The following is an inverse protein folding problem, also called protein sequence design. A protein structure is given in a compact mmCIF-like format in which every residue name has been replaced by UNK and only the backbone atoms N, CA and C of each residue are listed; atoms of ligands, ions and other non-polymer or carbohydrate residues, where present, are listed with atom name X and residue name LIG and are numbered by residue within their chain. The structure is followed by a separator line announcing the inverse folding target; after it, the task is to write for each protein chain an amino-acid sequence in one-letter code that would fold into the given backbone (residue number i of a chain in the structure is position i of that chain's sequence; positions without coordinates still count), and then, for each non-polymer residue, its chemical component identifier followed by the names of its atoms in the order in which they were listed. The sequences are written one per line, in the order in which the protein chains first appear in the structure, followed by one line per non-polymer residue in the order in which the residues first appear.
data_IF_647756096621
#
_entry.id   IF_647756096621
#
_cell.length_a   1.000
_cell.length_b   1.000
_cell.length_c   1.000
_cell.angle_alpha   90.00
_cell.angle_beta   90.00
_cell.angle_gamma   90.00
#
_symmetry.space_group_name_H-M   'P 1'
#
loop_
_entity.id
_entity.type
_entity.pdbx_description
1 polymer ?
#
# COMPACT_ATOMS: atom_id res chain seq x y z
N UNK A 1 67.27 27.78 -42.58
CA UNK A 1 66.40 27.11 -42.95
C UNK A 1 65.63 25.54 -42.05
N UNK A 2 66.67 25.15 -41.36
CA UNK A 2 66.22 23.97 -40.52
C UNK A 2 65.35 24.48 -39.12
N UNK A 3 66.04 25.54 -38.63
CA UNK A 3 65.60 26.16 -37.52
C UNK A 3 63.38 26.35 -37.59
N UNK A 4 63.63 26.59 -39.10
CA UNK A 4 62.06 27.24 -39.19
C UNK A 4 61.30 26.03 -39.19
N UNK A 5 61.56 24.92 -39.86
CA UNK A 5 61.15 23.42 -40.05
C UNK A 5 60.69 23.07 -38.79
N UNK A 6 61.84 22.70 -38.43
CA UNK A 6 61.93 22.25 -36.74
C UNK A 6 60.68 22.50 -35.62
N UNK A 7 60.49 24.10 -35.95
CA UNK A 7 59.22 24.91 -35.22
C UNK A 7 58.26 24.52 -35.92
N UNK A 8 57.89 24.62 -37.05
CA UNK A 8 56.85 23.77 -37.74
C UNK A 8 56.33 22.32 -37.19
N UNK A 9 57.49 21.77 -37.26
CA UNK A 9 57.30 20.43 -36.74
C UNK A 9 56.77 19.89 -35.13
N UNK A 10 57.46 20.40 -34.44
CA UNK A 10 56.95 20.62 -32.93
C UNK A 10 55.73 21.57 -32.44
N UNK A 11 55.26 22.28 -33.32
CA UNK A 11 53.69 22.86 -33.23
C UNK A 11 52.85 22.00 -33.85
N UNK A 12 52.98 21.04 -34.20
CA UNK A 12 52.14 19.68 -35.89
C UNK A 12 52.29 18.87 -34.27
N UNK A 13 53.16 18.37 -33.39
CA UNK A 13 52.87 17.20 -32.15
C UNK A 13 51.98 17.73 -31.59
N UNK A 14 51.93 19.27 -31.06
CA UNK A 14 51.60 19.72 -29.95
C UNK A 14 50.28 19.78 -29.95
N UNK A 15 49.56 20.30 -31.26
CA UNK A 15 48.09 19.94 -31.71
C UNK A 15 47.38 18.11 -31.82
N UNK A 16 48.15 17.68 -32.19
CA UNK A 16 48.08 16.36 -31.73
C UNK A 16 47.81 15.22 -30.63
N UNK A 17 47.89 15.80 -29.38
CA UNK A 17 47.79 15.38 -28.31
C UNK A 17 46.30 15.96 -27.18
N UNK A 18 45.62 17.04 -27.68
CA UNK A 18 44.30 17.33 -27.54
C UNK A 18 42.74 17.40 -27.98
N UNK A 19 42.32 15.71 -28.24
CA UNK A 19 41.34 14.92 -28.03
C UNK A 19 41.13 14.31 -26.74
N UNK A 20 41.54 14.13 -25.72
CA UNK A 20 41.14 13.18 -24.75
C UNK A 20 40.43 13.56 -23.73
N UNK A 21 40.43 15.16 -23.47
CA UNK A 21 39.56 15.58 -22.27
C UNK A 21 37.92 15.69 -22.48
N UNK A 22 37.92 15.58 -23.63
CA UNK A 22 36.41 16.20 -24.40
C UNK A 22 35.53 15.03 -24.09
N UNK A 23 35.91 13.65 -24.45
CA UNK A 23 35.37 12.13 -24.23
C UNK A 23 35.09 11.53 -22.84
N UNK A 24 36.38 11.90 -22.16
CA UNK A 24 35.57 11.98 -20.30
C UNK A 24 34.18 12.57 -19.76
N UNK A 25 34.67 14.17 -20.13
CA UNK A 25 33.32 14.35 -19.68
C UNK A 25 31.84 14.36 -20.12
N UNK A 26 32.20 14.03 -21.31
CA UNK A 26 30.88 13.68 -22.10
C UNK A 26 30.29 12.10 -21.55
N UNK A 27 31.46 11.29 -21.02
CA UNK A 27 31.28 9.89 -21.09
C UNK A 27 31.47 10.17 -19.02
N UNK A 28 31.35 11.02 -18.31
CA UNK A 28 31.09 11.23 -17.13
C UNK A 28 29.60 11.46 -17.17
N UNK A 29 29.13 12.49 -18.12
CA UNK A 29 27.75 13.05 -17.99
C UNK A 29 26.59 11.91 -18.29
N UNK A 30 26.87 11.15 -19.33
CA UNK A 30 26.47 10.22 -19.79
C UNK A 30 26.20 9.37 -18.75
N UNK A 31 27.87 9.01 -17.68
CA UNK A 31 27.23 7.43 -16.77
C UNK A 31 26.70 7.90 -15.87
N UNK A 32 26.79 9.47 -15.36
CA UNK A 32 26.15 9.95 -14.39
C UNK A 32 24.32 10.38 -14.57
N UNK A 33 23.70 10.06 -15.94
CA UNK A 33 22.86 10.32 -15.87
C UNK A 33 22.09 9.03 -16.43
N UNK A 34 22.83 7.84 -16.44
CA UNK A 34 22.59 6.51 -16.64
C UNK A 34 22.43 6.22 -15.10
N UNK A 35 23.07 6.48 -13.97
CA UNK A 35 22.56 6.32 -12.89
C UNK A 35 21.47 6.46 -11.96
N UNK A 36 20.88 7.45 -12.37
CA UNK A 36 20.03 8.45 -11.87
C UNK A 36 19.05 7.43 -11.39
N UNK A 37 18.05 7.27 -10.18
CA UNK A 37 16.58 6.09 -10.29
C UNK A 37 15.56 7.23 -10.95
N UNK A 38 14.74 6.41 -11.29
CA UNK A 38 13.55 6.77 -11.94
C UNK A 38 12.88 6.54 -11.44
N UNK A 39 11.67 7.35 -11.65
CA UNK A 39 9.82 6.92 -10.77
C UNK A 39 8.97 6.63 -11.66
N UNK A 40 8.72 5.23 -11.79
CA UNK A 40 7.90 4.73 -12.47
C UNK A 40 6.35 5.31 -12.68
N UNK A 41 5.88 5.18 -13.53
CA UNK A 41 4.40 5.86 -13.29
C UNK A 41 3.43 4.68 -13.80
N UNK A 42 3.90 3.42 -14.36
CA UNK A 42 2.78 2.36 -15.04
C UNK A 42 4.08 0.96 -14.90
N UNK A 43 2.96 -0.10 -14.18
CA UNK A 43 3.80 -1.45 -14.34
C UNK A 43 2.69 -2.22 -14.92
N UNK A 44 3.32 -3.24 -15.53
CA UNK A 44 2.78 -4.13 -16.22
C UNK A 44 3.78 -5.60 -16.20
N UNK A 45 2.89 -6.56 -15.80
CA UNK A 45 3.46 -8.21 -15.45
C UNK A 45 4.95 -7.97 -15.15
N UNK A 46 4.77 -7.25 -13.94
CA UNK A 46 6.36 -6.63 -13.07
C UNK A 46 7.14 -6.08 -13.74
N UNK A 47 7.18 -5.83 -14.80
CA UNK A 47 7.84 -4.66 -15.29
C UNK A 47 7.88 -3.09 -14.92
N UNK A 48 8.74 -2.32 -15.43
CA UNK A 48 7.92 -0.18 -14.52
C UNK A 48 8.55 -0.08 -15.74
N UNK A 49 7.21 1.16 -16.43
CA UNK A 49 7.52 2.25 -17.47
C UNK A 49 7.46 3.22 -17.01
N UNK A 50 8.38 4.53 -17.40
CA UNK A 50 7.53 5.90 -17.55
C UNK A 50 6.15 6.08 -18.19
N UNK A 51 6.13 7.37 -17.71
CA UNK A 51 4.58 7.96 -18.44
C UNK A 51 4.68 8.48 -19.92
N UNK A 52 3.49 7.75 -20.23
CA UNK A 52 3.53 7.85 -21.66
C UNK A 52 3.45 6.64 -22.89
N UNK A 53 3.44 5.33 -21.55
CA UNK A 53 3.57 3.79 -22.72
C UNK A 53 2.29 4.11 -23.58
N UNK A 54 2.43 3.16 -24.46
CA UNK A 54 1.20 3.50 -25.49
C UNK A 54 0.56 2.00 -24.88
N UNK A 55 -0.46 1.85 -23.94
CA UNK A 55 -1.28 1.01 -23.34
C UNK A 55 -2.55 0.90 -24.13
N UNK A 56 -2.88 -0.85 -24.79
CA UNK A 56 -4.09 -0.88 -25.36
C UNK A 56 -5.03 -1.43 -23.78
N UNK A 57 -5.93 -0.63 -23.34
CA UNK A 57 -6.31 -0.49 -22.48
C UNK A 57 -7.64 -1.50 -23.09
N UNK A 58 -7.71 -2.19 -24.12
CA UNK A 58 -8.54 -3.74 -24.36
C UNK A 58 -8.00 -4.80 -24.13
N UNK A 59 -6.99 -5.04 -23.93
CA UNK A 59 -6.23 -5.99 -23.26
C UNK A 59 -5.96 -5.97 -21.96
N UNK A 60 -6.04 -5.14 -20.94
CA UNK A 60 -6.06 -5.23 -19.65
C UNK A 60 -7.16 -5.87 -18.84
N UNK A 61 -6.78 -6.87 -18.25
CA UNK A 61 -8.02 -7.66 -17.30
C UNK A 61 -8.54 -6.95 -16.18
N UNK A 62 -7.43 -6.08 -15.56
CA UNK A 62 -7.51 -5.59 -14.33
C UNK A 62 -6.62 -4.55 -13.71
N UNK A 63 -6.88 -3.24 -13.38
CA UNK A 63 -6.02 -2.06 -12.84
C UNK A 63 -6.62 -2.29 -11.12
N UNK A 64 -5.00 -1.06 -10.81
CA UNK A 64 -4.80 -0.58 -9.45
C UNK A 64 -4.06 0.38 -9.34
N UNK A 65 -3.86 1.16 -8.41
CA UNK A 65 -2.98 1.82 -8.39
C UNK A 65 -2.36 1.95 -6.89
N UNK A 66 -0.89 2.14 -6.59
CA UNK A 66 -0.29 1.98 -5.22
C UNK A 66 0.06 4.01 -4.99
N UNK A 67 0.34 4.43 -4.17
CA UNK A 67 1.02 6.06 -3.97
C UNK A 67 2.18 5.26 -3.35
N UNK A 68 3.52 5.54 -3.37
CA UNK A 68 5.30 5.72 -3.30
C UNK A 68 5.93 6.76 -2.96
N UNK A 69 6.61 6.62 -2.02
CA UNK A 69 7.35 8.18 -1.32
C UNK A 69 6.38 9.61 -1.43
N UNK A 70 6.84 10.01 -1.69
CA UNK A 70 5.89 11.53 -1.04
C UNK A 70 4.96 12.18 -1.97
N UNK A 71 5.41 11.88 -3.23
CA UNK A 71 4.51 12.04 -4.46
C UNK A 71 4.20 11.10 -5.59
N UNK A 72 4.82 10.01 -5.32
CA UNK A 72 4.79 8.86 -6.71
C UNK A 72 3.43 8.07 -6.62
N UNK A 73 2.95 7.56 -7.90
CA UNK A 73 1.49 7.12 -8.38
C UNK A 73 2.08 5.98 -9.27
N UNK A 74 1.95 4.84 -9.15
CA UNK A 74 2.17 3.78 -9.97
C UNK A 74 0.94 3.21 -10.30
N UNK A 75 0.67 2.95 -11.20
CA UNK A 75 -0.28 2.72 -11.79
C UNK A 75 -0.34 0.93 -12.73
N UNK A 76 -0.28 0.33 -12.20
CA UNK A 76 -0.81 -1.40 -12.08
C UNK A 76 -1.83 -1.87 -12.94
N UNK A 77 -0.97 -2.44 -14.24
CA UNK A 77 -2.02 -3.55 -15.13
C UNK A 77 -1.20 -4.78 -14.79
N UNK A 78 -2.75 -5.43 -14.67
CA UNK A 78 -2.88 -6.89 -15.18
C UNK A 78 -3.53 -7.31 -16.29
N UNK A 79 -2.66 -7.70 -17.48
CA UNK A 79 -3.03 -8.24 -18.79
C UNK A 79 -3.69 -9.57 -18.97
N UNK A 80 -3.93 -10.01 -19.67
CA UNK A 80 -4.76 -11.34 -19.95
C UNK A 80 -3.92 -12.02 -20.16
N UNK A 81 -4.05 -13.71 -20.06
CA UNK A 81 -2.83 -14.10 -19.95
C UNK A 81 -2.00 -14.38 -21.31
N UNK A 82 -2.42 -14.18 -22.55
CA UNK A 82 -2.10 -13.85 -23.85
C UNK A 82 -1.64 -13.20 -24.20
N UNK A 83 -1.53 -11.87 -23.58
CA UNK A 83 -0.57 -10.93 -23.69
C UNK A 83 0.72 -10.90 -23.64
N UNK A 84 1.46 -10.57 -25.03
CA UNK A 84 3.01 -10.33 -24.63
C UNK A 84 3.02 -9.15 -25.24
N UNK A 85 4.26 -8.68 -23.95
CA UNK A 85 5.07 -7.24 -23.99
C UNK A 85 5.72 -6.92 -25.45
N UNK A 86 5.00 -5.82 -26.11
CA UNK A 86 5.38 -5.27 -27.08
C UNK A 86 7.09 -4.51 -27.47
N UNK A 87 7.70 -5.49 -27.86
CA UNK A 87 9.35 -4.57 -28.26
C UNK A 87 9.30 -3.31 -28.23
N UNK A 88 8.67 -2.35 -29.25
CA UNK A 88 8.50 -1.37 -28.38
C UNK A 88 7.98 -0.33 -27.50
N UNK A 89 8.06 -0.95 -26.66
CA UNK A 89 7.83 -0.64 -24.96
C UNK A 89 9.18 -0.32 -24.15
N UNK A 90 10.53 -1.06 -24.88
CA UNK A 90 11.53 -0.91 -24.12
C UNK A 90 11.88 0.04 -23.82
N UNK A 91 11.71 1.30 -25.06
CA UNK A 91 12.16 2.35 -24.70
C UNK A 91 11.47 3.04 -23.58
N UNK A 92 10.36 2.74 -23.09
CA UNK A 92 9.87 3.72 -22.06
C UNK A 92 9.91 2.68 -20.77
N UNK A 93 11.04 1.44 -20.85
CA UNK A 93 11.17 0.45 -19.70
C UNK A 93 11.77 1.26 -18.91
N UNK A 94 11.82 1.06 -17.47
CA UNK A 94 12.27 1.34 -16.50
C UNK A 94 13.20 -0.03 -15.30
N UNK A 95 14.75 -0.35 -16.18
CA UNK A 95 15.51 -1.36 -15.11
C UNK A 95 15.24 -1.23 -14.03
N UNK A 96 14.93 -2.29 -13.47
CA UNK A 96 14.84 -2.73 -12.14
C UNK A 96 15.53 -1.96 -11.04
N UNK A 97 16.86 -2.13 -11.51
CA UNK A 97 17.85 -1.53 -10.89
C UNK A 97 18.05 -0.20 -10.09
N UNK A 98 17.22 0.39 -11.41
CA UNK A 98 16.55 2.22 -11.39
C UNK A 98 15.27 2.34 -10.88
N UNK A 99 14.45 1.50 -10.54
CA UNK A 99 13.87 1.81 -9.79
C UNK A 99 13.70 2.75 -8.84
N UNK A 100 13.26 3.90 -8.72
CA UNK A 100 13.04 4.85 -7.02
C UNK A 100 12.14 4.13 -6.12
N UNK A 101 12.74 4.07 -5.00
CA UNK A 101 11.49 3.21 -3.93
C UNK A 101 11.02 1.88 -4.30
N UNK A 102 12.05 1.16 -4.87
CA UNK A 102 11.53 -0.03 -5.52
C UNK A 102 11.18 -0.69 -4.15
N UNK A 103 11.57 -1.28 -3.15
CA UNK A 103 11.54 -1.71 -2.05
C UNK A 103 9.62 -1.51 -1.32
N UNK A 104 9.96 -0.17 -1.31
CA UNK A 104 8.42 0.43 -1.08
C UNK A 104 7.26 -0.11 -1.62
N UNK A 105 7.62 0.11 -3.36
CA UNK A 105 6.74 -0.46 -3.85
C UNK A 105 6.28 -1.85 -4.13
N UNK A 106 7.29 -2.47 -4.25
CA UNK A 106 7.35 -4.19 -4.04
C UNK A 106 6.50 -4.21 -2.39
N UNK A 107 6.95 -3.58 -1.28
CA UNK A 107 6.14 -4.35 0.13
C UNK A 107 4.69 -3.71 0.01
N UNK A 108 4.07 -2.71 -0.96
CA UNK A 108 3.31 -2.86 -1.02
C UNK A 108 2.53 -3.28 -1.92
N UNK A 109 2.54 -4.04 -3.36
CA UNK A 109 2.03 -4.88 -3.69
C UNK A 109 1.91 -6.20 -3.17
N UNK A 110 3.38 -6.74 -2.21
CA UNK A 110 2.91 -7.77 -1.68
C UNK A 110 1.81 -7.91 -0.64
N UNK A 111 1.57 -6.64 0.39
CA UNK A 111 1.04 -6.48 1.23
C UNK A 111 -0.78 -6.25 0.58
N UNK A 112 -0.97 -6.17 -0.40
CA UNK A 112 -2.23 -5.63 -1.43
C UNK A 112 -2.57 -7.77 -1.68
N UNK A 113 -1.27 -8.40 -2.55
CA UNK A 113 -2.02 -9.39 -2.71
C UNK A 113 -2.11 -10.14 -1.36
N UNK A 114 -1.58 -10.01 -0.60
CA UNK A 114 -1.84 -10.83 0.87
C UNK A 114 -3.02 -10.51 1.23
N UNK A 115 -3.50 -9.28 1.31
CA UNK A 115 -5.00 -8.63 1.50
C UNK A 115 -6.05 -9.54 0.51
N UNK A 116 -5.75 -9.40 -0.79
CA UNK A 116 -6.93 -9.92 -1.82
C UNK A 116 -6.56 -11.58 -1.18
N UNK A 117 -5.76 -12.58 -1.03
CA UNK A 117 -5.75 -14.05 -0.64
C UNK A 117 -6.52 -13.59 0.10
N UNK A 118 -6.28 -13.26 1.22
CA UNK A 118 -7.50 -13.47 2.59
C UNK A 118 -8.52 -12.94 2.61
N UNK A 119 -9.00 -12.26 1.73
CA UNK A 119 -10.30 -11.68 1.71
C UNK A 119 -11.14 -12.37 -0.13
N UNK A 120 -10.64 -13.30 -0.30
CA UNK A 120 -11.11 -13.91 -1.21
C UNK A 120 -12.31 -14.87 -0.67
N UNK A 121 -12.54 -15.64 0.48
CA UNK A 121 -13.69 -16.15 1.01
C UNK A 121 -14.80 -15.66 1.75
N UNK A 122 -14.88 -14.17 1.08
CA UNK A 122 -16.23 -13.90 1.84
C UNK A 122 -17.20 -14.46 1.51
N UNK A 123 -18.07 -15.21 2.65
CA UNK A 123 -19.63 -15.32 2.62
C UNK A 123 -20.31 -13.68 3.02
N UNK A 124 -21.52 -13.38 2.75
CA UNK A 124 -22.23 -12.61 2.92
C UNK A 124 -22.69 -11.65 4.11
N UNK A 125 -21.62 -10.56 4.22
CA UNK A 125 -21.91 -10.34 5.68
C UNK A 125 -23.36 -9.77 6.58
N UNK A 126 -24.15 -9.65 5.47
CA UNK A 126 -25.55 -9.32 5.82
C UNK A 126 -26.11 -10.78 6.40
N UNK A 127 -25.83 -11.65 5.97
CA UNK A 127 -26.41 -12.80 6.94
C UNK A 127 -26.04 -13.24 8.23
N UNK A 128 -24.30 -12.27 8.72
CA UNK A 128 -23.43 -12.61 9.62
C UNK A 128 -24.65 -11.99 11.20
N UNK A 129 -25.17 -10.86 10.51
CA UNK A 129 -26.19 -10.01 11.67
C UNK A 129 -27.49 -11.19 12.19
N UNK A 130 -27.36 -10.48 13.69
CA UNK A 130 -28.23 -11.55 14.80
C UNK A 130 -27.44 -12.59 15.17
N UNK A 131 -26.16 -13.28 14.66
CA UNK A 131 -25.40 -14.36 15.19
C UNK A 131 -23.99 -14.21 15.63
N UNK A 132 -23.69 -14.90 16.75
CA UNK A 132 -22.50 -14.56 17.39
C UNK A 132 -21.12 -14.58 15.76
N UNK A 133 -19.91 -14.10 16.46
CA UNK A 133 -18.76 -14.21 15.35
C UNK A 133 -18.51 -15.60 15.21
N UNK A 134 -18.48 -16.16 13.62
CA UNK A 134 -18.14 -17.29 13.56
C UNK A 134 -16.67 -18.03 13.67
N UNK A 135 -16.93 -19.07 14.59
CA UNK A 135 -15.46 -19.70 14.90
C UNK A 135 -15.02 -19.11 15.95
N UNK A 136 -13.67 -18.85 16.03
CA UNK A 136 -12.94 -18.53 17.25
C UNK A 136 -11.20 -17.88 16.56
N UNK A 137 -10.99 -16.70 17.24
CA UNK A 137 -9.83 -16.03 17.25
C UNK A 137 -8.74 -15.53 18.32
N UNK A 138 -7.20 -15.54 17.97
CA UNK A 138 -6.93 -15.48 18.93
C UNK A 138 -5.40 -14.20 18.14
N UNK A 139 -5.51 -12.92 19.27
CA UNK A 139 -4.73 -12.10 18.79
C UNK A 139 -4.10 -11.39 19.42
N UNK A 140 -2.49 -11.16 19.33
CA UNK A 140 -1.92 -9.80 20.60
C UNK A 140 -1.97 -8.23 19.63
N UNK A 141 -2.82 -7.54 20.79
CA UNK A 141 -2.35 -6.16 20.68
C UNK A 141 -1.40 -5.62 20.49
N UNK A 142 -0.70 -4.73 20.43
CA UNK A 142 0.51 -3.98 20.22
C UNK A 142 1.15 -3.72 21.68
N UNK A 143 0.65 -4.19 22.95
CA UNK A 143 1.12 -4.07 24.14
C UNK A 143 1.14 -5.33 24.90
N UNK A 144 1.36 -6.51 24.21
CA UNK A 144 1.21 -8.24 24.03
C UNK A 144 0.18 -8.53 25.12
N UNK A 145 -1.28 -8.11 25.10
CA UNK A 145 -2.29 -8.64 25.89
C UNK A 145 -2.96 -9.27 24.54
N UNK A 146 -3.42 -10.90 24.89
CA UNK A 146 -3.84 -11.78 24.34
C UNK A 146 -5.77 -11.47 23.94
N UNK A 147 -6.49 -11.43 23.10
CA UNK A 147 -7.82 -11.58 22.40
C UNK A 147 -8.21 -12.22 21.97
N UNK A 148 -9.38 -12.61 22.33
CA UNK A 148 -10.11 -13.82 22.02
C UNK A 148 -11.50 -13.45 21.88
N UNK A 149 -12.52 -14.16 21.26
CA UNK A 149 -14.16 -13.68 21.36
C UNK A 149 -14.52 -13.79 23.08
N UNK A 150 -13.51 -14.65 23.47
CA UNK A 150 -14.10 -14.44 25.05
C UNK A 150 -13.59 -12.92 26.00
N UNK A 151 -12.95 -12.54 25.58
CA UNK A 151 -11.99 -11.04 25.72
C UNK A 151 -13.30 -9.90 25.49
N UNK A 152 -14.57 -10.40 24.37
CA UNK A 152 -15.19 -9.67 24.07
C UNK A 152 -16.36 -9.64 24.82
N UNK A 153 -16.83 -11.06 25.48
CA UNK A 153 -18.15 -10.97 25.92
C UNK A 153 -18.44 -10.27 27.17
N UNK A 154 -19.68 -9.91 27.50
CA UNK A 154 -20.23 -8.96 28.71
C UNK A 154 -19.64 -7.64 28.00
N UNK A 155 -19.24 -7.00 27.05
CA UNK A 155 -18.96 -6.27 26.48
C UNK A 155 -19.70 -5.43 25.15
N UNK A 156 -20.42 -4.42 24.99
CA UNK A 156 -20.27 -3.86 23.97
C UNK A 156 -18.84 -3.45 22.74
N UNK A 157 -18.76 -3.84 21.49
CA UNK A 157 -17.49 -4.19 20.94
C UNK A 157 -17.46 -3.18 19.60
N UNK A 158 -16.74 -2.35 19.14
CA UNK A 158 -16.36 -2.28 17.54
C UNK A 158 -15.56 -2.39 17.83
N UNK A 159 -15.42 -3.18 16.40
CA UNK A 159 -14.17 -3.53 15.32
C UNK A 159 -14.07 -2.82 13.90
N UNK A 160 -12.79 -2.47 13.80
CA UNK A 160 -12.59 -1.61 12.83
C UNK A 160 -11.46 -2.64 12.02
N UNK A 161 -11.35 -3.20 10.86
CA UNK A 161 -10.58 -3.48 10.26
C UNK A 161 -10.19 -3.07 9.09
N UNK A 162 -8.77 -2.91 9.10
CA UNK A 162 -8.24 -1.78 8.39
C UNK A 162 -6.42 -1.99 7.63
N UNK A 163 -6.01 -1.64 6.87
CA UNK A 163 -4.74 -1.93 6.11
C UNK A 163 -3.93 -0.59 5.90
N UNK A 164 -2.83 -0.71 6.19
CA UNK A 164 -1.90 0.52 5.37
C UNK A 164 -1.70 1.45 4.31
N UNK A 165 -2.23 0.52 3.08
CA UNK A 165 -2.72 1.15 1.82
C UNK A 165 -4.20 1.33 2.08
N UNK A 166 -4.78 1.69 2.96
CA UNK A 166 -6.04 2.29 2.88
C UNK A 166 -6.63 3.17 2.67
N UNK A 167 -6.15 4.18 1.67
CA UNK A 167 -6.27 5.90 1.90
C UNK A 167 -8.05 6.81 2.96
N UNK A 168 -8.91 5.65 2.77
CA UNK A 168 -10.43 5.63 3.50
C UNK A 168 -10.34 5.80 5.08
N UNK A 169 -9.80 4.48 5.31
CA UNK A 169 -8.77 4.22 6.38
C UNK A 169 -8.29 5.14 7.50
N UNK A 170 -7.09 5.42 6.36
CA UNK A 170 -6.11 6.27 7.16
C UNK A 170 -6.73 7.77 7.89
N UNK A 171 -7.61 7.84 6.84
CA UNK A 171 -8.64 9.47 6.84
C UNK A 171 -9.31 9.69 8.14
N UNK A 172 -10.07 8.65 8.34
CA UNK A 172 -11.28 8.52 9.56
C UNK A 172 -10.12 8.09 11.24
N UNK A 173 -9.15 7.44 11.14
CA UNK A 173 -8.57 7.44 12.23
C UNK A 173 -8.86 8.34 13.33
N UNK A 174 -8.52 9.72 12.92
CA UNK A 174 -8.64 10.83 13.87
C UNK A 174 -10.35 10.89 14.34
N UNK A 175 -10.95 11.12 13.43
CA UNK A 175 -12.59 10.67 13.82
C UNK A 175 -12.69 9.53 14.68
N UNK A 176 -12.25 8.18 14.43
CA UNK A 176 -12.07 7.03 15.44
C UNK A 176 -12.09 7.03 16.58
N UNK A 177 -10.86 7.82 16.94
CA UNK A 177 -10.45 8.43 18.27
C UNK A 177 -10.75 8.96 19.21
N UNK A 178 -11.62 9.93 18.54
CA UNK A 178 -12.60 10.97 19.50
C UNK A 178 -13.74 9.77 20.26
N UNK A 179 -14.54 8.51 19.79
CA UNK A 179 -15.61 7.68 20.34
C UNK A 179 -14.65 7.41 21.56
N UNK A 180 -13.73 6.46 21.37
CA UNK A 180 -12.79 5.62 22.70
C UNK A 180 -12.94 7.00 23.79
N UNK A 181 -12.62 8.64 24.05
CA UNK A 181 -13.42 9.18 24.90
C UNK A 181 -14.71 9.10 25.44
N UNK A 182 -15.47 9.51 24.16
CA UNK A 182 -16.49 9.39 24.58
C UNK A 182 -17.63 8.35 24.86
N UNK A 183 -17.15 6.87 24.77
CA UNK A 183 -17.82 6.01 24.80
C UNK A 183 -17.10 5.24 25.65
N UNK A 184 -16.43 5.48 27.11
CA UNK A 184 -15.57 4.63 27.65
C UNK A 184 -15.86 3.33 28.33
N UNK A 185 -17.38 3.17 28.00
CA UNK A 185 -18.08 1.31 28.26
C UNK A 185 -17.81 0.80 26.77
N UNK A 186 -17.33 0.94 26.05
CA UNK A 186 -17.27 0.58 24.72
C UNK A 186 -15.86 -0.24 24.53
N UNK A 187 -15.91 -1.26 23.93
CA UNK A 187 -14.29 -1.68 23.74
C UNK A 187 -14.25 -1.40 22.43
N UNK A 188 -13.11 -0.88 21.91
CA UNK A 188 -12.90 -0.32 20.76
C UNK A 188 -11.41 -1.20 20.15
N UNK A 189 -11.58 -2.06 19.16
CA UNK A 189 -10.43 -2.78 18.12
C UNK A 189 -10.24 -2.62 16.86
N UNK A 190 -9.24 -2.30 16.52
CA UNK A 190 -8.17 -1.79 15.49
C UNK A 190 -7.61 -3.14 14.78
N UNK A 191 -8.00 -3.56 14.19
CA UNK A 191 -7.38 -5.07 13.67
C UNK A 191 -6.95 -5.24 11.95
N UNK A 192 -5.72 -5.33 12.13
CA UNK A 192 -4.69 -5.34 11.14
C UNK A 192 -4.13 -6.65 10.74
N UNK A 193 -4.16 -7.23 9.45
CA UNK A 193 -3.05 -8.44 9.50
C UNK A 193 -1.76 -8.08 9.17
N UNK A 194 -1.15 -7.03 9.37
CA UNK A 194 0.40 -6.35 9.11
C UNK A 194 0.99 -6.55 10.30
N UNK A 195 2.51 -6.71 10.17
CA UNK A 195 2.77 -6.86 11.41
C UNK A 195 3.04 -5.58 12.24
N UNK A 196 3.30 -6.40 13.77
CA UNK A 196 3.37 -5.07 14.58
C UNK A 196 4.03 -3.75 14.68
N UNK A 197 5.09 -3.46 13.74
CA UNK A 197 6.05 -2.60 13.71
C UNK A 197 5.08 -2.11 12.85
N UNK A 198 4.59 -1.97 11.91
CA UNK A 198 3.95 -1.54 10.47
C UNK A 198 2.55 -1.07 11.41
N UNK A 199 1.82 -2.00 12.30
CA UNK A 199 0.45 -1.31 12.76
C UNK A 199 0.74 -0.03 13.78
N UNK A 200 1.91 -0.68 14.90
CA UNK A 200 2.48 0.68 15.66
C UNK A 200 2.80 2.21 14.73
N UNK A 201 3.47 1.82 13.83
CA UNK A 201 4.34 3.80 13.21
C UNK A 201 3.12 4.18 12.68
N UNK A 202 2.28 3.43 12.02
CA UNK A 202 0.87 4.13 11.61
C UNK A 202 0.15 4.72 12.69
N UNK A 203 -0.13 4.25 13.68
CA UNK A 203 -1.30 4.32 14.52
C UNK A 203 -1.15 5.39 15.54
N UNK A 204 0.27 5.16 15.74
CA UNK A 204 1.42 6.32 16.44
C UNK A 204 1.09 7.89 15.38
N UNK A 205 1.51 7.95 14.38
CA UNK A 205 1.49 9.35 13.28
C UNK A 205 0.17 10.04 13.34
N UNK A 206 -1.04 8.62 13.25
CA UNK A 206 -2.37 9.21 13.09
C UNK A 206 -3.08 9.74 14.72
N UNK A 207 -2.35 9.31 15.51
CA UNK A 207 -3.06 9.79 16.71
C UNK A 207 -3.97 9.09 16.94
N UNK A 208 -4.11 7.25 16.43
CA UNK A 208 -5.46 6.27 16.70
C UNK A 208 -5.56 5.84 18.20
N UNK A 209 -6.04 6.00 18.84
CA UNK A 209 -6.31 5.41 20.28
C UNK A 209 -6.77 4.31 20.79
N UNK A 210 -7.18 3.88 19.87
CA UNK A 210 -7.79 2.46 20.12
C UNK A 210 -6.66 0.85 20.41
N UNK A 211 -7.60 -0.09 20.85
CA UNK A 211 -6.43 -0.98 20.94
C UNK A 211 -6.48 -1.73 19.85
N UNK A 212 -5.39 -1.78 19.33
CA UNK A 212 -4.89 -2.41 18.36
C UNK A 212 -4.13 -3.88 17.94
N UNK A 213 -4.66 -4.79 17.09
CA UNK A 213 -4.66 -6.45 17.10
C UNK A 213 -3.96 -6.28 15.66
N UNK A 214 -2.97 -6.89 15.97
CA UNK A 214 -2.04 -7.10 14.61
C UNK A 214 -1.96 -8.88 13.94
N UNK A 215 -1.64 -9.07 12.85
CA UNK A 215 -1.38 -10.22 12.33
C UNK A 215 -2.75 -11.17 12.13
N UNK A 216 -3.57 -10.11 11.28
CA UNK A 216 -4.95 -10.61 11.80
C UNK A 216 -4.74 -11.59 10.84
N UNK A 217 -5.95 -13.00 10.56
CA UNK A 217 -6.01 -13.93 9.84
C UNK A 217 -7.65 -14.34 9.78
N UNK A 218 -8.38 -13.72 10.86
CA UNK A 218 -9.68 -13.85 11.18
C UNK A 218 -10.57 -12.97 10.36
N UNK A 219 -10.99 -11.79 10.99
CA UNK A 219 -11.77 -10.31 10.81
C UNK A 219 -11.46 -10.18 9.26
N UNK A 220 -9.87 -10.49 8.75
CA UNK A 220 -9.70 -10.01 7.41
C UNK A 220 -10.54 -10.84 6.37
N UNK A 221 -11.06 -12.36 6.72
CA UNK A 221 -11.83 -12.85 5.86
C UNK A 221 -13.29 -12.52 5.34
N UNK A 222 -13.48 -11.17 6.66
CA UNK A 222 -15.31 -11.26 6.06
C UNK A 222 -15.38 -9.36 5.59
N UNK A 223 -14.18 -8.99 5.34
CA UNK A 223 -13.81 -8.00 4.36
C UNK A 223 -14.75 -7.92 3.34
N UNK A 224 -14.17 -9.19 2.49
CA UNK A 224 -14.74 -9.65 1.03
C UNK A 224 -14.51 -8.92 -0.31
N UNK A 225 -15.96 -8.50 -1.27
CA UNK A 225 -15.87 -7.84 -2.54
C UNK A 225 -15.93 -6.29 -1.76
N UNK A 226 -16.59 -6.25 -0.20
CA UNK A 226 -16.74 -4.67 -0.01
C UNK A 226 -15.73 -3.87 0.13
N UNK A 227 -14.26 -4.18 0.36
CA UNK A 227 -13.08 -3.55 0.92
C UNK A 227 -12.81 -3.22 2.01
N UNK A 228 -11.90 -2.38 2.21
CA UNK A 228 -11.73 -1.82 3.38
C UNK A 228 -12.20 -0.38 3.77
N UNK A 229 -12.32 0.40 4.82
CA UNK A 229 -12.42 -0.78 6.48
C UNK A 229 -13.81 -1.70 6.48
N UNK A 230 -13.82 -2.46 7.19
CA UNK A 230 -14.54 -2.71 7.70
C UNK A 230 -15.13 -2.75 9.14
N UNK A 231 -16.30 -2.48 9.35
CA UNK A 231 -16.75 -2.32 10.94
C UNK A 231 -17.72 -3.20 10.74
N UNK A 232 -17.21 -4.04 12.51
CA UNK A 232 -18.10 -5.03 13.26
C UNK A 232 -18.42 -4.06 14.85
N UNK A 233 -20.39 -4.36 14.94
CA UNK A 233 -20.40 -3.95 16.26
C UNK A 233 -21.32 -5.22 16.98
N UNK A 234 -20.44 -5.47 17.98
CA UNK A 234 -20.88 -6.72 18.69
C UNK A 234 -21.72 -6.12 20.03
N UNK A 235 -23.10 -6.68 20.49
CA UNK A 235 -23.48 -6.71 21.27
C UNK A 235 -23.14 -7.07 22.63
N UNK A 236 -23.45 -6.89 24.00
CA UNK A 236 -23.18 -7.59 25.23
C UNK A 236 -22.86 -8.77 25.29
N UNK A 237 -24.41 -9.61 24.65
CA UNK A 237 -24.81 -10.63 24.38
C UNK A 237 -23.80 -11.59 23.12
N UNK A 238 -22.63 -10.91 22.75
CA UNK A 238 -21.68 -11.04 21.70
C UNK A 238 -22.12 -11.52 20.55
N UNK A 239 -23.46 -11.29 19.76
CA UNK A 239 -23.72 -10.81 18.87
C UNK A 239 -23.77 -9.81 17.94
N UNK A 240 -23.38 -10.15 16.23
CA UNK A 240 -23.24 -9.22 15.55
C UNK A 240 -24.21 -8.16 15.34
N UNK A 241 -24.62 -7.07 15.47
CA UNK A 241 -25.47 -6.08 15.62
C UNK A 241 -25.40 -5.34 14.59
N UNK A 242 -24.52 -4.71 14.32
CA UNK A 242 -23.90 -3.93 12.56
C UNK A 242 -22.44 -4.64 12.12
N UNK A 243 -22.81 -4.46 10.49
CA UNK A 243 -21.54 -5.15 10.03
C UNK A 243 -21.37 -4.36 8.33
N UNK A 244 -20.27 -2.97 8.16
CA UNK A 244 -20.88 -3.05 6.98
C UNK A 244 -18.88 -2.39 6.15
N UNK A 245 -19.06 -2.41 4.97
CA UNK A 245 -17.51 -1.98 4.51
C UNK A 245 -17.66 -0.90 4.23
N UNK A 246 -16.59 -0.17 3.83
CA UNK A 246 -16.53 1.93 3.69
C UNK A 246 -16.84 2.46 4.90
N UNK A 247 -16.76 3.51 4.65
CA UNK A 247 -16.87 4.78 5.54
C UNK A 247 -16.87 6.02 4.98
N UNK A 248 -18.33 6.51 5.39
CA UNK A 248 -18.86 7.67 5.51
C UNK A 248 -19.56 8.26 6.54
N UNK A 249 -19.91 9.68 6.35
CA UNK A 249 -21.05 10.26 7.85
C UNK A 249 -22.00 9.59 8.44
N UNK A 250 -22.53 8.91 7.33
CA UNK A 250 -23.69 7.83 7.64
C UNK A 250 -23.48 6.91 7.80
N UNK A 251 -22.29 6.41 7.92
CA UNK A 251 -21.95 4.79 8.34
C UNK A 251 -21.49 5.09 9.49
N UNK A 252 -20.65 6.00 9.89
CA UNK A 252 -20.39 6.39 11.26
C UNK A 252 -21.84 6.62 12.21
N UNK A 253 -22.75 7.28 11.72
CA UNK A 253 -23.84 8.11 12.68
C UNK A 253 -24.39 6.32 12.82
N UNK A 254 -24.34 5.55 12.02
CA UNK A 254 -25.14 4.08 11.72
C UNK A 254 -24.63 3.57 12.54
N UNK A 255 -23.18 3.47 12.84
CA UNK A 255 -22.27 2.84 14.16
C UNK A 255 -22.81 3.03 15.57
N UNK A 256 -22.60 4.65 15.49
CA UNK A 256 -23.02 5.53 16.97
C UNK A 256 -24.39 5.11 17.52
N UNK A 257 -25.30 5.64 16.00
CA UNK A 257 -26.60 5.19 17.06
C UNK A 257 -26.12 3.21 17.03
N UNK A 258 -26.79 2.53 16.66
CA UNK A 258 -26.29 0.78 17.45
C UNK A 258 -25.95 1.19 18.88
N UNK A 259 -24.33 1.80 18.71
CA UNK A 259 -23.44 1.62 20.03
C UNK A 259 -24.67 2.29 21.21
N UNK A 260 -25.27 3.19 21.10
CA UNK A 260 -26.14 4.26 22.01
C UNK A 260 -27.50 3.10 22.46
N UNK A 261 -28.01 2.51 21.07
CA UNK A 261 -29.43 1.25 21.43
C UNK A 261 -29.02 0.47 21.86
N UNK A 262 -28.17 -0.14 22.44
CA UNK A 262 -27.90 -1.82 23.14
C UNK A 262 -27.54 -1.22 24.91
#
# INVERSE_FOLDING_TARGET
MEKKMMKQMMMALLLAMMPFAASAQETHVVQEQADSLLSPSIMVNRHFYVKGLPLDVSKVKSMSAIKYGENGNLMIFTMYPNFTIPKEWEKYEIPRSRVKSLSEIENQIETNQQMLSLTRHNENTDALCGKPLPGSFTLHDLNGKLWTEQSLKGHKVVINAWYSGCGPCLREMPILSEWKNKYPNVIFLSVNFEKADKVRKITEVRGFNWTHLYGDNYFVKFVGSGGFPLFIVLGEDGLIRYMVNGTNEKIRQDILNVINKQ
#
